data_IF_082624536650
#
_entry.id   IF_082624536650
#
_cell.length_a   1.000
_cell.length_b   1.000
_cell.length_c   1.000
_cell.angle_alpha   90.00
_cell.angle_beta   90.00
_cell.angle_gamma   90.00
#
_symmetry.space_group_name_H-M   'P 1'
#
loop_
_entity.id
_entity.type
_entity.pdbx_description
1 polymer ?
#
# COMPACT_ATOMS: atom_id res chain seq x y z
N UNK A 1 -52.32 -11.48 -63.86
CA UNK A 1 -52.44 -12.83 -62.87
C UNK A 1 -50.89 -11.89 -62.11
N UNK A 2 -51.05 -11.16 -60.58
CA UNK A 2 -50.05 -10.96 -60.07
C UNK A 2 -49.93 -11.74 -59.05
N UNK A 3 -48.52 -12.59 -59.18
CA UNK A 3 -47.94 -13.62 -58.14
C UNK A 3 -47.41 -12.84 -57.03
N UNK A 4 -47.78 -13.26 -55.58
CA UNK A 4 -47.40 -12.43 -54.43
C UNK A 4 -46.33 -13.72 -53.92
N UNK A 5 -45.12 -13.36 -54.07
CA UNK A 5 -44.24 -14.54 -53.10
C UNK A 5 -44.74 -14.18 -51.74
N UNK A 6 -44.40 -15.21 -50.85
CA UNK A 6 -44.43 -14.68 -49.26
C UNK A 6 -42.76 -14.57 -49.05
N UNK A 7 -42.75 -13.37 -48.31
CA UNK A 7 -41.32 -13.19 -47.14
C UNK A 7 -41.61 -13.61 -46.03
N UNK A 8 -40.54 -14.80 -46.25
CA UNK A 8 -40.32 -15.80 -44.82
C UNK A 8 -39.60 -14.73 -44.00
N UNK A 9 -40.22 -14.09 -43.07
CA UNK A 9 -39.02 -13.26 -41.95
C UNK A 9 -38.19 -14.60 -40.54
N UNK A 10 -36.74 -14.63 -41.28
CA UNK A 10 -36.22 -15.28 -40.33
C UNK A 10 -36.09 -14.16 -39.23
N UNK A 11 -36.96 -14.61 -38.14
CA UNK A 11 -36.66 -14.08 -36.70
C UNK A 11 -35.24 -14.75 -36.28
N UNK A 12 -33.85 -14.10 -36.35
CA UNK A 12 -32.92 -13.91 -35.72
C UNK A 12 -33.37 -13.50 -34.21
N UNK A 13 -32.99 -15.47 -33.38
CA UNK A 13 -32.99 -14.99 -31.69
C UNK A 13 -31.74 -15.44 -31.84
N UNK A 14 -30.99 -13.89 -31.35
CA UNK A 14 -29.50 -14.25 -30.65
C UNK A 14 -29.97 -14.68 -29.29
N UNK A 15 -30.03 -16.17 -28.95
CA UNK A 15 -29.39 -16.23 -27.29
C UNK A 15 -28.31 -15.89 -27.00
N UNK A 16 -28.56 -14.54 -26.19
CA UNK A 16 -27.36 -14.52 -25.06
C UNK A 16 -27.13 -15.58 -24.25
N UNK A 17 -25.87 -16.55 -24.42
CA UNK A 17 -25.96 -17.93 -23.14
C UNK A 17 -24.54 -16.89 -22.22
N UNK A 18 -25.56 -16.35 -21.19
CA UNK A 18 -24.28 -15.76 -20.02
C UNK A 18 -24.63 -17.29 -19.22
N UNK A 19 -23.57 -17.79 -19.37
CA UNK A 19 -23.26 -19.24 -19.04
C UNK A 19 -22.81 -18.64 -17.30
N UNK A 20 -23.13 -19.48 -16.12
CA UNK A 20 -23.59 -18.95 -14.82
C UNK A 20 -22.31 -19.27 -14.02
N UNK A 21 -21.55 -18.26 -13.68
CA UNK A 21 -20.41 -18.25 -13.00
C UNK A 21 -20.08 -19.02 -12.23
N UNK A 22 -19.00 -20.46 -12.27
CA UNK A 22 -18.91 -21.46 -11.50
C UNK A 22 -18.49 -21.04 -10.20
N UNK A 23 -18.34 -21.63 -8.77
CA UNK A 23 -18.01 -21.68 -7.60
C UNK A 23 -16.39 -21.43 -7.92
N UNK A 24 -15.89 -22.24 -8.72
CA UNK A 24 -13.84 -22.23 -9.27
C UNK A 24 -13.76 -21.01 -9.40
N UNK A 25 -14.70 -20.08 -10.73
CA UNK A 25 -14.65 -19.04 -11.46
C UNK A 25 -15.06 -17.64 -10.50
N UNK A 26 -15.48 -18.05 -9.38
CA UNK A 26 -15.28 -17.10 -8.44
C UNK A 26 -14.56 -16.68 -7.66
N UNK A 27 -13.73 -17.78 -7.08
CA UNK A 27 -12.57 -17.94 -6.25
C UNK A 27 -11.30 -17.97 -7.18
N UNK A 28 -11.65 -17.37 -8.47
CA UNK A 28 -10.74 -16.97 -9.29
C UNK A 28 -10.87 -15.50 -10.39
N UNK A 29 -11.82 -14.98 -9.64
CA UNK A 29 -12.09 -13.58 -10.36
C UNK A 29 -11.66 -12.28 -9.28
N UNK A 30 -11.24 -11.75 -10.08
CA UNK A 30 -9.85 -10.44 -9.92
C UNK A 30 -10.50 -9.97 -8.07
N UNK A 31 -11.72 -9.87 -8.42
CA UNK A 31 -11.82 -9.12 -7.36
C UNK A 31 -12.16 -9.82 -5.99
N UNK A 32 -12.39 -11.20 -6.11
CA UNK A 32 -12.25 -12.14 -4.75
C UNK A 32 -10.70 -12.35 -4.58
N UNK A 33 -9.53 -12.54 -5.72
CA UNK A 33 -8.21 -12.61 -5.48
C UNK A 33 -7.49 -11.07 -4.93
N UNK A 34 -8.34 -9.98 -5.30
CA UNK A 34 -8.02 -8.73 -4.41
C UNK A 34 -7.94 -8.78 -3.07
N UNK A 35 -9.54 -8.94 -2.68
CA UNK A 35 -10.11 -9.49 -0.98
C UNK A 35 -9.13 -10.19 -0.54
N UNK A 36 -8.63 -11.17 -0.94
CA UNK A 36 -7.87 -12.67 -0.46
C UNK A 36 -6.44 -12.13 -0.16
N UNK A 37 -5.90 -11.79 -1.35
CA UNK A 37 -5.08 -11.05 -0.83
C UNK A 37 -4.37 -9.81 0.06
N UNK A 38 -5.70 -8.72 0.32
CA UNK A 38 -5.76 -8.22 1.76
C UNK A 38 -5.97 -9.52 2.60
N UNK A 39 -6.45 -10.36 2.90
CA UNK A 39 -6.59 -10.76 4.21
C UNK A 39 -5.18 -11.54 4.42
N UNK A 40 -4.62 -12.12 3.40
CA UNK A 40 -3.50 -12.51 3.55
C UNK A 40 -2.28 -11.69 3.73
N UNK A 41 -2.19 -10.35 3.77
CA UNK A 41 -1.09 -9.33 3.85
C UNK A 41 -1.68 -9.24 4.80
N UNK A 42 -2.82 -8.91 5.45
CA UNK A 42 -2.85 -8.57 6.99
C UNK A 42 -3.27 -9.61 8.21
N UNK A 43 -2.92 -11.02 7.72
CA UNK A 43 -2.41 -11.89 8.32
C UNK A 43 -0.73 -12.30 8.34
N UNK A 44 -0.27 -10.98 8.24
CA UNK A 44 1.59 -11.44 7.66
C UNK A 44 1.67 -12.48 6.94
N UNK A 45 1.03 -13.51 5.80
CA UNK A 45 1.30 -13.73 4.50
C UNK A 45 1.82 -12.94 3.74
N UNK A 46 3.11 -12.50 3.77
CA UNK A 46 3.17 -11.44 2.33
C UNK A 46 3.46 -12.13 0.91
N UNK A 47 3.72 -13.45 1.03
CA UNK A 47 4.02 -14.43 -0.37
C UNK A 47 3.28 -14.15 -1.08
N UNK A 48 2.18 -14.81 -0.08
CA UNK A 48 0.43 -15.29 -0.19
C UNK A 48 0.13 -14.41 -0.82
N UNK A 49 -0.26 -12.80 -0.33
CA UNK A 49 -0.65 -12.07 -1.01
C UNK A 49 -0.29 -11.49 -2.16
N UNK A 50 0.97 -11.43 -2.55
CA UNK A 50 1.36 -10.95 -3.55
C UNK A 50 1.19 -11.91 -4.61
N UNK A 51 0.81 -13.09 -4.60
CA UNK A 51 0.59 -14.04 -5.61
C UNK A 51 -1.02 -13.94 -6.49
N UNK A 52 -1.65 -13.69 -5.06
CA UNK A 52 -3.14 -13.22 -5.38
C UNK A 52 -3.11 -11.38 -6.05
N UNK A 53 -2.17 -10.69 -5.91
CA UNK A 53 -2.30 -9.24 -6.60
C UNK A 53 -1.68 -9.60 -7.48
N UNK A 54 -0.55 -10.37 -7.89
CA UNK A 54 0.45 -10.23 -9.36
C UNK A 54 -0.52 -10.84 -10.18
N UNK A 55 -1.53 -11.90 -9.80
CA UNK A 55 -2.89 -12.63 -10.68
C UNK A 55 -3.59 -11.57 -11.52
N UNK A 56 -4.23 -10.75 -9.92
CA UNK A 56 -5.14 -9.52 -10.36
C UNK A 56 -4.34 -8.92 -11.11
N UNK A 57 -3.63 -7.93 -11.27
CA UNK A 57 -2.77 -7.08 -12.51
C UNK A 57 -2.52 -7.92 -13.58
N UNK A 58 -2.18 -8.86 -13.54
CA UNK A 58 -2.16 -10.25 -14.49
C UNK A 58 -3.62 -10.05 -15.56
N UNK A 59 -4.36 -10.25 -15.15
CA UNK A 59 -5.50 -10.65 -15.17
C UNK A 59 -6.64 -9.40 -15.79
N UNK A 60 -6.30 -7.93 -14.83
CA UNK A 60 -6.61 -6.64 -15.03
C UNK A 60 -6.18 -5.73 -15.34
N UNK A 61 -4.76 -5.80 -16.23
CA UNK A 61 -3.13 -4.99 -16.48
C UNK A 61 -3.91 -3.26 -16.32
N UNK A 62 -4.63 -2.89 -16.36
CA UNK A 62 -5.10 -1.39 -16.12
C UNK A 62 -5.60 -1.09 -14.66
N UNK A 63 -5.98 -2.25 -13.83
CA UNK A 63 -5.67 -1.78 -12.32
C UNK A 63 -4.76 -1.55 -11.74
N UNK A 64 -3.55 -2.01 -12.15
CA UNK A 64 -2.32 -1.97 -11.69
C UNK A 64 -1.40 -0.79 -11.28
N UNK A 65 -1.85 0.31 -12.05
CA UNK A 65 -1.53 1.98 -11.03
C UNK A 65 -2.55 2.16 -10.00
N UNK A 66 -3.86 1.06 -9.43
CA UNK A 66 -4.40 1.63 -8.33
C UNK A 66 -4.10 0.89 -7.62
N UNK A 67 -3.56 -0.40 -7.52
CA UNK A 67 -3.17 -1.49 -6.83
C UNK A 67 -1.51 -0.97 -5.79
N UNK A 68 -1.60 0.01 -4.96
CA UNK A 68 -0.27 0.64 -4.59
C UNK A 68 0.00 -0.65 -3.45
N UNK A 69 -1.35 -1.26 -2.43
CA UNK A 69 -1.11 -1.96 -1.51
C UNK A 69 0.03 -3.40 -1.73
N UNK A 70 -0.05 -3.29 -3.60
CA UNK A 70 1.17 -4.51 -3.79
C UNK A 70 2.14 -4.17 -3.86
N UNK A 71 2.43 -2.58 -4.14
CA UNK A 71 3.51 -2.05 -3.69
C UNK A 71 4.71 -2.35 -2.20
N UNK A 72 3.37 -1.97 -1.13
CA UNK A 72 3.76 -2.60 0.07
C UNK A 72 3.89 -3.71 0.51
N UNK A 73 3.08 -4.61 -0.46
CA UNK A 73 3.56 -5.83 0.16
C UNK A 73 5.03 -6.36 -0.36
N UNK A 74 5.07 -5.91 -1.67
CA UNK A 74 6.37 -5.90 -2.59
C UNK A 74 7.75 -5.34 -1.34
N UNK A 75 7.83 -4.30 -0.89
CA UNK A 75 8.70 -4.08 0.12
C UNK A 75 8.94 -5.00 1.01
N UNK A 76 8.04 -6.01 1.82
CA UNK A 76 8.11 -6.48 2.86
C UNK A 76 8.34 -7.92 2.02
N UNK A 77 8.76 -8.34 1.03
CA UNK A 77 9.38 -9.68 0.20
C UNK A 77 10.41 -8.99 0.42
N UNK A 78 10.92 -7.59 0.28
CA UNK A 78 12.42 -7.45 -0.04
C UNK A 78 12.68 -7.22 -1.84
N UNK A 79 11.23 -7.23 -2.66
CA UNK A 79 11.39 -6.90 -3.75
C UNK A 79 10.89 -5.72 -4.32
N UNK A 80 12.70 -5.08 -3.76
CA UNK A 80 12.75 -3.73 -3.12
C UNK A 80 12.31 -2.53 -4.62
N UNK A 81 12.91 -2.97 -5.65
CA UNK A 81 12.84 -2.56 -7.37
C UNK A 81 11.45 -2.57 -8.26
N UNK A 82 10.54 -3.46 -7.80
CA UNK A 82 9.48 -3.80 -8.38
C UNK A 82 8.63 -3.13 -7.71
N UNK A 83 9.10 -2.91 -6.26
CA UNK A 83 8.48 -1.67 -5.32
C UNK A 83 8.17 -0.41 -5.77
N UNK A 84 9.86 0.07 -6.36
CA UNK A 84 9.36 1.40 -6.82
C UNK A 84 8.96 1.74 -8.06
N UNK A 85 9.13 0.38 -8.75
CA UNK A 85 8.19 0.24 -10.29
C UNK A 85 6.65 0.76 -9.71
N UNK A 86 6.18 -0.17 -8.80
CA UNK A 86 5.12 -0.13 -8.56
C UNK A 86 4.38 1.46 -8.29
N UNK A 87 5.25 1.96 -7.72
CA UNK A 87 4.83 3.18 -7.12
C UNK A 87 5.03 4.22 -8.05
N UNK A 88 6.00 4.33 -8.56
CA UNK A 88 5.69 5.40 -10.54
C UNK A 88 4.82 4.86 -10.98
N UNK A 89 4.35 3.70 -11.14
CA UNK A 89 2.90 3.84 -12.27
C UNK A 89 1.54 3.83 -11.29
N UNK A 90 1.67 4.29 -10.06
CA UNK A 90 0.44 4.72 -8.65
C UNK A 90 0.97 6.03 -8.85
N UNK A 91 1.95 6.61 -8.94
CA UNK A 91 2.15 8.33 -8.93
C UNK A 91 1.20 8.86 -10.31
N UNK A 92 0.90 8.19 -11.27
CA UNK A 92 0.25 8.69 -12.36
C UNK A 92 -1.56 8.86 -12.39
N UNK A 93 -1.97 8.18 -11.13
CA UNK A 93 -3.01 8.47 -10.98
C UNK A 93 -3.48 8.54 -9.85
N UNK A 94 -2.27 8.75 -8.60
CA UNK A 94 -2.58 9.66 -7.67
C UNK A 94 -1.49 10.86 -6.77
N UNK A 95 -1.05 11.41 -7.92
CA UNK A 95 -0.32 12.59 -7.85
C UNK A 95 0.19 13.19 -6.29
N UNK A 96 -1.03 13.15 -5.40
CA UNK A 96 -0.78 14.11 -4.02
C UNK A 96 -0.49 13.16 -2.99
N UNK A 97 -0.92 11.75 -2.83
CA UNK A 97 -0.32 11.10 -1.89
C UNK A 97 0.95 10.83 -0.92
N UNK A 98 1.11 11.61 0.08
CA UNK A 98 2.44 11.12 0.53
C UNK A 98 3.27 9.84 0.87
N UNK A 99 2.00 8.88 1.49
CA UNK A 99 2.00 8.11 1.81
C UNK A 99 3.20 7.26 0.30
N UNK A 100 2.12 7.45 -0.93
CA UNK A 100 2.91 6.84 -2.15
C UNK A 100 4.57 7.10 -2.66
N UNK A 101 4.95 8.35 -2.19
CA UNK A 101 5.95 9.15 -2.05
C UNK A 101 6.96 8.81 -1.07
N UNK A 102 6.68 8.48 0.09
CA UNK A 102 7.08 7.81 1.04
C UNK A 102 7.76 6.63 0.76
N UNK A 103 6.57 5.45 0.95
CA UNK A 103 7.03 4.15 0.26
C UNK A 103 8.00 4.02 -0.64
N UNK A 104 7.82 4.94 -2.02
CA UNK A 104 8.81 4.81 -3.02
C UNK A 104 9.79 5.19 -2.39
N UNK A 105 10.15 6.34 -1.70
CA UNK A 105 11.63 6.23 -1.37
C UNK A 105 11.87 5.00 -0.28
N UNK A 106 11.25 4.37 0.83
CA UNK A 106 12.00 3.42 1.24
C UNK A 106 12.10 2.28 0.32
N UNK A 107 11.57 2.14 -0.45
CA UNK A 107 12.12 1.14 -1.71
C UNK A 107 13.25 1.33 -2.16
N UNK A 108 13.51 2.79 -2.33
CA UNK A 108 14.40 3.15 -3.12
C UNK A 108 15.69 3.28 -2.49
N UNK A 109 15.69 3.60 -1.49
CA UNK A 109 17.04 3.26 -0.42
C UNK A 109 17.37 1.69 -0.21
N UNK A 110 16.43 0.69 -0.47
CA UNK A 110 17.00 -0.65 -0.12
C UNK A 110 17.12 -1.30 -1.13
N UNK A 111 16.62 -0.80 -2.38
CA UNK A 111 16.97 -0.87 -3.42
C UNK A 111 18.23 -1.06 -3.86
N UNK A 112 19.00 -2.21 -4.68
CA UNK A 112 20.26 -2.28 -5.07
C UNK A 112 20.67 -0.94 -5.36
N UNK A 113 21.95 -0.49 -4.59
CA UNK A 113 22.96 0.93 -4.92
C UNK A 113 21.92 2.36 -4.30
N UNK A 114 20.88 2.01 -3.60
CA UNK A 114 20.13 2.69 -3.36
C UNK A 114 20.75 3.41 -2.22
N UNK A 115 20.49 4.76 -1.78
CA UNK A 115 20.59 5.59 -0.47
C UNK A 115 19.38 6.77 -0.58
N UNK A 116 19.75 6.60 0.98
CA UNK A 116 18.91 8.09 1.09
C UNK A 116 19.27 9.65 0.50
N UNK A 117 20.19 9.60 0.30
CA UNK A 117 20.46 11.14 -0.68
C UNK A 117 19.90 10.61 -2.68
N UNK A 118 20.13 9.97 -2.79
CA UNK A 118 19.29 8.85 -4.02
C UNK A 118 17.94 9.66 -4.11
N UNK A 119 17.74 8.66 -3.20
CA UNK A 119 15.70 8.67 -3.09
C UNK A 119 15.01 10.54 -2.39
N UNK A 120 16.01 11.14 -1.66
CA UNK A 120 15.30 12.40 -1.53
C UNK A 120 15.34 13.21 -2.88
N UNK A 121 16.24 12.84 -3.83
CA UNK A 121 16.02 13.65 -5.05
C UNK A 121 15.51 12.78 -5.90
N UNK A 122 15.07 11.99 -6.06
CA UNK A 122 13.55 11.28 -6.66
C UNK A 122 11.94 11.82 -5.77
N UNK A 123 12.22 12.25 -5.03
CA UNK A 123 11.05 12.34 -4.31
C UNK A 123 10.39 13.51 -4.67
N UNK A 124 9.15 12.60 -5.23
CA UNK A 124 7.92 13.23 -5.98
C UNK A 124 7.27 14.90 -4.81
N UNK A 125 6.83 15.54 -5.38
CA UNK A 125 6.95 17.57 -4.56
C UNK A 125 5.70 17.21 -4.37
N UNK A 126 5.61 17.73 -2.74
CA UNK A 126 4.10 17.86 -2.20
C UNK A 126 2.77 18.67 -2.48
N UNK A 127 2.10 17.65 -2.84
CA UNK A 127 0.73 18.14 -3.73
C UNK A 127 -0.53 18.59 -3.26
N UNK A 128 -0.74 18.82 -1.76
CA UNK A 128 -1.57 19.01 -0.82
C UNK A 128 -2.28 18.00 0.10
N UNK A 129 -1.31 16.94 0.42
CA UNK A 129 -2.50 16.26 0.97
C UNK A 129 -2.84 16.57 2.27
N UNK A 130 -4.17 16.59 2.76
CA UNK A 130 -4.75 16.95 3.79
C UNK A 130 -4.71 16.75 4.86
N UNK A 131 -4.31 15.44 5.23
CA UNK A 131 -3.92 13.89 6.20
C UNK A 131 -3.58 14.62 7.14
N UNK A 132 -3.43 14.42 8.23
CA UNK A 132 -1.92 15.53 9.67
C UNK A 132 -1.57 13.85 9.96
N UNK A 133 0.06 13.53 9.98
CA UNK A 133 0.61 15.24 9.90
C UNK A 133 1.40 14.93 8.71
N UNK A 134 0.95 14.52 7.18
CA UNK A 134 1.25 13.83 6.17
C UNK A 134 2.41 15.44 5.98
N UNK A 135 1.81 16.28 5.41
CA UNK A 135 2.58 17.43 5.31
C UNK A 135 4.34 17.42 6.04
N UNK A 136 4.55 17.24 6.89
CA UNK A 136 5.53 17.18 8.13
C UNK A 136 6.24 15.84 7.68
N UNK A 137 5.67 14.46 7.37
CA UNK A 137 5.80 13.66 7.14
C UNK A 137 6.65 13.65 5.62
N UNK A 138 6.06 15.00 4.94
CA UNK A 138 6.53 14.91 3.31
C UNK A 138 7.77 15.67 3.71
N UNK A 139 7.75 16.62 4.11
CA UNK A 139 9.38 17.50 4.95
C UNK A 139 10.41 16.84 5.23
N UNK A 140 9.90 15.77 6.14
CA UNK A 140 10.97 15.14 6.97
C UNK A 140 11.63 14.20 6.53
N UNK A 141 10.97 13.23 5.05
CA UNK A 141 11.71 12.19 4.64
C UNK A 141 12.21 12.91 2.80
N UNK A 142 12.34 14.41 2.78
CA UNK A 142 12.49 15.66 1.45
C UNK A 142 13.27 15.68 2.12
N UNK A 143 14.17 15.93 3.81
CA UNK A 143 14.92 16.40 4.20
C UNK A 143 15.07 18.20 4.87
N UNK A 144 13.73 18.33 4.93
CA UNK A 144 13.54 20.03 5.55
C UNK A 144 12.71 19.81 6.22
N UNK A 145 12.42 18.62 6.27
CA UNK A 145 11.30 18.66 8.60
C UNK A 145 12.74 18.08 9.22
N UNK A 146 11.83 17.77 10.38
CA UNK A 146 12.41 16.84 11.48
C UNK A 146 11.22 16.07 12.24
N UNK A 147 11.21 15.17 13.29
CA UNK A 147 10.96 14.20 13.90
C UNK A 147 9.84 15.47 15.07
N UNK A 148 10.37 16.45 15.44
CA UNK A 148 9.82 17.01 16.24
C UNK A 148 8.38 18.10 15.68
N UNK A 149 8.38 18.45 14.41
CA UNK A 149 7.53 19.04 13.84
C UNK A 149 6.45 17.87 13.44
N UNK A 150 6.80 17.05 13.07
CA UNK A 150 5.86 15.99 12.77
C UNK A 150 5.15 15.53 14.36
N UNK A 151 5.95 15.04 14.89
CA UNK A 151 5.17 15.18 16.72
C UNK A 151 3.94 16.08 16.77
N UNK A 152 4.64 17.27 17.05
CA UNK A 152 3.73 18.57 16.94
C UNK A 152 2.70 18.49 16.19
N UNK A 153 2.48 18.51 15.04
CA UNK A 153 1.17 18.40 14.00
C UNK A 153 0.30 17.33 14.51
N UNK A 154 1.02 16.35 14.75
CA UNK A 154 -0.16 15.53 15.02
C UNK A 154 -0.49 15.38 16.29
N UNK A 155 0.40 15.89 17.17
CA UNK A 155 -0.72 16.38 18.93
C UNK A 155 -1.12 17.80 18.73
N UNK A 156 -1.43 18.27 17.78
CA UNK A 156 -1.92 19.87 17.48
C UNK A 156 -3.14 20.24 18.30
N UNK A 157 -4.05 19.59 18.23
CA UNK A 157 -5.49 19.13 18.55
C UNK A 157 -5.56 18.12 18.99
N UNK A 158 -5.87 17.97 20.69
CA UNK A 158 -5.86 16.84 21.22
C UNK A 158 -7.19 16.54 21.83
N UNK A 159 -8.26 17.13 21.58
CA UNK A 159 -9.92 17.47 21.84
C UNK A 159 -10.44 16.40 21.89
N UNK A 160 -10.09 15.85 20.36
CA UNK A 160 -10.70 14.51 20.07
C UNK A 160 -9.72 13.62 19.95
N UNK A 161 -9.75 12.78 21.13
CA UNK A 161 -8.76 11.66 21.73
C UNK A 161 -8.99 10.36 20.37
N UNK A 162 -9.79 10.55 19.57
CA UNK A 162 -10.16 9.26 18.47
C UNK A 162 -9.19 9.82 17.40
N UNK A 163 -9.41 11.52 16.91
CA UNK A 163 -8.49 11.58 15.82
C UNK A 163 -6.70 11.88 16.36
N UNK A 164 -6.58 12.49 17.36
CA UNK A 164 -5.19 12.20 18.14
C UNK A 164 -4.61 10.92 18.11
N UNK A 165 -5.26 10.29 18.37
CA UNK A 165 -4.78 8.61 18.49
C UNK A 165 -4.05 8.09 16.72
N UNK A 166 -5.45 8.53 15.55
CA UNK A 166 -5.22 8.24 14.92
C UNK A 166 -4.25 8.69 13.97
N UNK A 167 -3.91 10.49 14.37
CA UNK A 167 -2.73 11.25 13.92
C UNK A 167 -1.19 10.78 14.08
N UNK A 168 -1.62 10.24 15.47
CA UNK A 168 -0.50 9.41 16.41
C UNK A 168 0.60 8.28 15.69
N UNK A 169 -0.60 7.59 15.28
CA UNK A 169 -0.46 6.43 14.69
C UNK A 169 -0.06 6.43 13.30
N UNK A 170 -0.08 7.65 12.52
CA UNK A 170 1.01 8.13 11.58
C UNK A 170 1.93 8.56 11.80
N UNK A 171 1.86 9.24 12.85
CA UNK A 171 3.28 10.11 12.48
C UNK A 171 4.36 8.58 13.41
N UNK A 172 4.06 7.93 14.53
CA UNK A 172 4.88 7.02 14.41
C UNK A 172 5.25 5.71 13.59
N UNK A 173 3.96 5.52 12.64
CA UNK A 173 4.62 4.96 11.34
C UNK A 173 5.73 5.33 10.91
N UNK A 174 5.26 6.44 10.67
CA UNK A 174 6.15 7.31 9.21
C UNK A 174 7.48 7.57 9.78
N UNK A 175 7.88 7.99 11.24
CA UNK A 175 9.17 7.85 12.18
C UNK A 175 9.83 6.80 12.38
N UNK A 176 8.83 5.75 12.17
CA UNK A 176 9.54 4.04 12.72
C UNK A 176 10.12 4.01 10.81
N UNK A 177 9.51 3.89 10.18
CA UNK A 177 9.73 3.88 8.51
C UNK A 177 11.05 4.78 8.44
N UNK A 178 10.94 6.24 8.98
CA UNK A 178 12.13 7.24 8.39
C UNK A 178 13.49 6.61 9.26
N UNK A 179 13.24 6.05 10.34
CA UNK A 179 14.90 5.73 10.67
C UNK A 179 14.82 4.86 10.39
N UNK A 180 14.18 3.56 10.34
CA UNK A 180 14.40 2.47 9.46
C UNK A 180 15.49 2.64 8.29
N UNK A 181 15.18 3.76 7.65
CA UNK A 181 15.69 3.75 5.95
C UNK A 181 16.74 4.99 6.77
N UNK A 182 17.09 5.21 7.27
CA UNK A 182 18.63 5.81 8.19
C UNK A 182 19.25 5.11 9.01
N UNK A 183 19.03 3.36 8.83
CA UNK A 183 19.75 2.66 9.50
C UNK A 183 19.81 2.99 11.37
N UNK A 184 18.74 3.75 11.62
CA UNK A 184 18.53 2.90 13.46
C UNK A 184 17.76 2.52 13.70
N UNK A 185 17.72 1.04 13.68
CA UNK A 185 16.90 0.06 13.63
C UNK A 185 16.07 0.46 15.53
N UNK A 186 16.73 0.99 16.52
CA UNK A 186 16.23 1.31 17.72
C UNK A 186 15.42 2.30 17.61
N UNK A 187 15.64 3.42 17.41
CA UNK A 187 14.97 4.71 17.28
C UNK A 187 12.97 3.85 16.07
N UNK A 188 13.87 3.15 15.24
CA UNK A 188 13.11 2.49 14.10
C UNK A 188 11.68 1.53 15.34
N UNK A 189 12.25 0.63 16.01
CA UNK A 189 11.66 -0.26 16.86
C UNK A 189 10.58 0.47 17.31
N UNK A 190 11.69 1.66 18.67
CA UNK A 190 10.56 2.49 19.16
C UNK A 190 9.23 3.00 18.94
N UNK A 191 9.48 3.72 17.85
CA UNK A 191 8.67 4.42 16.72
C UNK A 191 7.05 3.01 16.42
N UNK A 192 8.00 2.57 16.03
CA UNK A 192 6.87 1.28 15.42
C UNK A 192 6.00 0.40 16.08
N UNK A 193 6.60 0.12 17.23
CA UNK A 193 5.83 -0.04 18.61
C UNK A 193 4.51 0.87 18.97
N UNK A 194 4.69 2.16 19.17
CA UNK A 194 4.05 3.21 19.70
C UNK A 194 2.81 3.00 18.29
N UNK A 195 2.94 2.98 17.46
CA UNK A 195 2.47 3.29 16.39
C UNK A 195 1.22 1.93 16.36
N UNK A 196 1.75 0.38 16.41
CA UNK A 196 1.21 -0.88 16.74
C UNK A 196 0.80 -0.84 18.03
N UNK A 197 0.73 -0.29 19.20
CA UNK A 197 0.48 -1.13 20.29
C UNK A 197 -0.59 0.45 20.70
N UNK A 198 0.25 1.63 21.09
CA UNK A 198 -0.09 2.59 22.04
C UNK A 198 -1.48 3.75 20.82
N UNK A 199 -0.93 3.50 20.01
CA UNK A 199 -1.90 4.20 19.02
C UNK A 199 -2.54 3.70 18.00
N UNK A 200 -2.76 2.31 18.17
CA UNK A 200 -3.03 1.33 17.14
C UNK A 200 -4.66 1.30 16.64
N UNK A 201 -4.70 1.52 15.39
CA UNK A 201 -5.80 1.83 14.52
C UNK A 201 -6.21 0.63 13.86
N UNK A 202 -7.34 0.56 13.22
CA UNK A 202 -7.78 -0.89 12.64
C UNK A 202 -8.08 -0.76 11.11
N UNK A 203 -7.76 0.70 10.68
CA UNK A 203 -7.15 1.27 9.30
C UNK A 203 -6.14 0.55 8.44
N UNK A 204 -6.53 0.56 7.22
CA UNK A 204 -5.21 -0.41 6.52
C UNK A 204 -3.84 0.29 7.05
N UNK A 205 -3.32 1.68 7.05
CA UNK A 205 -2.31 1.95 7.62
C UNK A 205 -1.76 1.84 8.97
N UNK A 206 -2.79 1.69 10.19
CA UNK A 206 -2.56 0.92 11.37
C UNK A 206 -2.60 -0.32 11.60
N UNK A 207 -2.78 -1.20 10.23
CA UNK A 207 -2.36 -2.79 10.60
C UNK A 207 -1.39 -2.66 9.85
N UNK A 208 -0.78 -1.93 9.13
CA UNK A 208 0.27 -1.85 8.35
C UNK A 208 1.29 -1.87 9.64
N UNK A 209 1.31 -0.76 10.29
CA UNK A 209 2.38 -0.84 11.36
C UNK A 209 2.04 -1.96 12.29
N UNK A 210 0.93 -2.52 12.92
CA UNK A 210 1.13 -3.44 13.47
C UNK A 210 1.59 -4.64 12.59
N UNK A 211 1.40 -4.91 11.20
CA UNK A 211 2.25 -6.38 10.80
C UNK A 211 3.89 -5.68 10.71
N UNK A 212 4.32 -4.96 10.71
CA UNK A 212 5.81 -4.01 10.33
C UNK A 212 6.38 -4.69 11.73
N UNK A 213 6.01 -3.76 12.91
CA UNK A 213 5.92 -4.44 14.58
C UNK A 213 6.11 -5.78 14.38
N UNK A 214 5.54 -6.71 14.26
CA UNK A 214 4.85 -8.06 14.58
C UNK A 214 6.44 -8.81 13.30
N UNK A 215 6.61 -8.06 12.00
CA UNK A 215 7.71 -8.83 11.47
C UNK A 215 8.88 -8.65 11.89
N UNK A 216 9.40 -7.65 12.31
CA UNK A 216 10.45 -7.03 12.81
C UNK A 216 10.55 -8.25 14.43
N UNK A 217 9.75 -7.95 14.91
CA UNK A 217 9.71 -9.18 16.27
C UNK A 217 10.35 -10.63 15.94
N UNK A 218 9.34 -10.77 14.72
CA UNK A 218 9.79 -12.45 14.26
C UNK A 218 11.31 -12.76 13.66
N UNK A 219 11.73 -11.74 13.14
CA UNK A 219 12.90 -11.42 12.85
C UNK A 219 13.79 -11.51 13.70
N UNK A 220 13.92 -10.53 14.57
CA UNK A 220 14.50 -10.39 16.14
C UNK A 220 14.98 -12.10 17.10
N UNK A 221 13.77 -12.23 16.29
CA UNK A 221 13.61 -13.79 17.73
C UNK A 221 14.29 -14.80 16.79
N UNK A 222 14.49 -15.01 15.50
CA UNK A 222 15.10 -15.95 14.72
C UNK A 222 16.44 -15.81 14.64
N UNK A 223 17.03 -14.49 14.65
CA UNK A 223 18.44 -14.17 14.70
C UNK A 223 18.92 -14.73 16.45
N UNK A 224 18.25 -14.29 17.17
CA UNK A 224 18.80 -14.88 18.79
C UNK A 224 18.16 -16.19 18.64
N UNK A 225 18.00 -17.15 17.95
CA UNK A 225 17.67 -18.64 17.89
C UNK A 225 18.55 -19.22 16.87
N UNK A 226 19.42 -18.50 16.52
CA UNK A 226 20.76 -19.29 15.36
C UNK A 226 22.12 -18.68 16.25
#
# INVERSE_FOLDING_TARGET
MKIALPVIVVANLALSLHAEETPADKENSPGFLNKRGTEHFFAGRITESLKDWDRVVKMVPQQAPHHWQRGIALYYAGRYEDGVAQFEIHQTVNGTDVENAVWHFICAVRAKGGTVGKAREKMYPYAGDRRIPLKEVHELFKGTGSSEKVLAAASRDASDKLRLRNHLCYAHLYLGLYHEALGDSAKAAEHMKKAATDYRMDHYMGRVAQIHHNLRREKKKAEESK
#
